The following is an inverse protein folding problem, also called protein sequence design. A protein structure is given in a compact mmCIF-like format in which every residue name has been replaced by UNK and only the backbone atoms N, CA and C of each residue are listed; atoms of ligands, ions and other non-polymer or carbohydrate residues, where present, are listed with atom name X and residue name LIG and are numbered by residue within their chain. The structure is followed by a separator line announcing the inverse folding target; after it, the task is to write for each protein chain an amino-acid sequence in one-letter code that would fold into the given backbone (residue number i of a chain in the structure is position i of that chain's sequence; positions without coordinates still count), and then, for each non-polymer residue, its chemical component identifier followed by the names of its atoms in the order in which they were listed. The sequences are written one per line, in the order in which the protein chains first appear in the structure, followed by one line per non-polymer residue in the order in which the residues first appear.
data_IF_387863894853
#
_entry.id   IF_387863894853
#
_cell.length_a   1.000
_cell.length_b   1.000
_cell.length_c   1.000
_cell.angle_alpha   90.00
_cell.angle_beta   90.00
_cell.angle_gamma   90.00
#
_symmetry.space_group_name_H-M   'P 1'
#
loop_
_entity.id
_entity.type
_entity.pdbx_description
1 polymer ?
#
# COMPACT_ATOMS: atom_id res chain seq x y z
N UNK A 1 26.82 -32.05 37.85
CA UNK A 1 25.16 -31.88 37.49
C UNK A 1 25.24 -30.23 37.84
N UNK A 2 25.33 -29.90 36.38
CA UNK A 2 24.07 -28.22 35.98
C UNK A 2 23.56 -28.22 35.31
N UNK A 3 22.03 -28.95 35.08
CA UNK A 3 21.34 -28.26 34.28
C UNK A 3 20.14 -28.08 34.31
N UNK A 4 20.13 -26.73 33.63
CA UNK A 4 18.22 -26.55 33.12
C UNK A 4 17.78 -25.42 33.78
N UNK A 5 18.18 -24.09 33.84
CA UNK A 5 17.52 -22.48 34.24
C UNK A 5 17.92 -22.00 32.93
N UNK A 6 17.80 -21.93 31.47
CA UNK A 6 18.06 -21.26 30.60
C UNK A 6 16.28 -21.53 29.76
N UNK A 7 14.96 -21.76 30.00
CA UNK A 7 14.25 -21.02 29.41
C UNK A 7 12.98 -20.57 29.04
N UNK A 8 12.51 -19.83 30.41
CA UNK A 8 11.51 -19.25 30.64
C UNK A 8 11.33 -18.36 30.17
N UNK A 9 12.05 -17.27 29.95
CA UNK A 9 11.36 -15.85 29.32
C UNK A 9 11.48 -15.63 27.85
N UNK A 10 11.81 -16.93 26.96
CA UNK A 10 11.45 -16.72 25.75
C UNK A 10 9.77 -17.15 25.14
N UNK A 11 9.49 -18.06 25.89
CA UNK A 11 7.84 -18.95 26.00
C UNK A 11 6.94 -17.72 26.71
N UNK A 12 7.23 -16.86 27.54
CA UNK A 12 5.82 -15.87 27.93
C UNK A 12 6.46 -14.38 27.20
N UNK A 13 7.28 -14.06 26.82
CA UNK A 13 7.22 -13.19 25.43
C UNK A 13 6.57 -13.36 24.08
N UNK A 14 6.81 -14.71 23.79
CA UNK A 14 5.99 -14.95 22.67
C UNK A 14 4.74 -15.40 22.47
N UNK A 15 4.04 -15.81 23.77
CA UNK A 15 2.89 -15.99 24.52
C UNK A 15 2.08 -14.59 24.58
N UNK A 16 2.94 -13.76 24.94
CA UNK A 16 2.38 -12.00 25.16
C UNK A 16 2.15 -11.40 23.48
N UNK A 17 3.16 -11.97 22.94
CA UNK A 17 3.22 -11.21 21.24
C UNK A 17 2.15 -11.78 20.53
N UNK A 18 1.56 -13.23 20.79
CA UNK A 18 0.94 -14.15 19.56
C UNK A 18 -0.42 -13.67 20.60
N UNK A 19 -0.76 -13.46 21.49
CA UNK A 19 -2.00 -12.62 21.92
C UNK A 19 -2.49 -11.24 21.76
N UNK A 20 -1.75 -10.21 21.33
CA UNK A 20 -1.18 -8.86 21.25
C UNK A 20 -1.52 -8.69 19.61
N UNK A 21 -1.24 -9.94 19.02
CA UNK A 21 -1.38 -10.25 17.69
C UNK A 21 -3.27 -10.91 16.76
N UNK A 22 -3.12 -11.54 17.74
CA UNK A 22 -4.61 -12.07 18.00
C UNK A 22 -5.53 -11.13 18.00
N UNK A 23 -5.30 -10.01 19.33
CA UNK A 23 -6.04 -9.17 19.84
C UNK A 23 -6.79 -7.88 18.30
N UNK A 24 -5.46 -7.60 17.72
CA UNK A 24 -5.32 -6.94 16.83
C UNK A 24 -6.44 -7.55 15.60
N UNK A 25 -6.42 -8.66 14.83
CA UNK A 25 -6.98 -9.48 14.17
C UNK A 25 -8.67 -9.35 14.60
N UNK A 26 -8.81 -9.73 15.55
CA UNK A 26 -10.34 -9.72 16.22
C UNK A 26 -10.89 -8.24 16.34
N UNK A 27 -10.16 -7.13 15.94
CA UNK A 27 -10.97 -5.89 16.35
C UNK A 27 -10.55 -5.27 14.80
N UNK A 28 -10.02 -5.73 13.83
CA UNK A 28 -10.17 -5.37 12.81
C UNK A 28 -11.37 -5.77 12.21
N UNK A 29 -11.76 -7.11 12.29
CA UNK A 29 -12.83 -7.96 12.15
C UNK A 29 -13.80 -7.21 12.40
N UNK A 30 -13.88 -6.54 13.68
CA UNK A 30 -14.93 -5.89 14.46
C UNK A 30 -15.14 -4.52 13.82
N UNK A 31 -13.90 -4.06 13.17
CA UNK A 31 -14.04 -3.25 12.99
C UNK A 31 -15.19 -3.27 11.16
N UNK A 32 -14.88 -4.21 10.93
CA UNK A 32 -15.28 -4.61 9.31
C UNK A 32 -16.56 -4.93 9.18
N UNK A 33 -17.02 -4.96 10.30
CA UNK A 33 -18.59 -5.47 10.91
C UNK A 33 -18.95 -4.20 10.96
N UNK A 34 -18.58 -3.20 11.37
CA UNK A 34 -19.29 -1.84 11.83
C UNK A 34 -19.75 -0.69 10.91
N UNK A 35 -20.17 0.04 10.98
CA UNK A 35 -21.15 0.94 9.65
C UNK A 35 -20.00 1.39 8.63
N UNK A 36 -19.23 1.97 9.21
CA UNK A 36 -17.63 2.11 8.89
C UNK A 36 -17.31 1.85 7.96
N UNK A 37 -16.80 -0.04 8.49
CA UNK A 37 -16.18 -0.67 7.81
C UNK A 37 -17.17 -1.50 6.68
N UNK A 38 -18.54 -1.61 6.86
CA UNK A 38 -19.18 -1.91 5.48
C UNK A 38 -19.46 -0.79 4.21
N UNK A 39 -19.02 0.19 5.07
CA UNK A 39 -19.09 1.80 3.96
C UNK A 39 -17.78 1.71 3.14
N UNK A 40 -16.88 1.11 3.20
CA UNK A 40 -16.05 0.54 2.79
C UNK A 40 -15.28 -0.35 2.10
N UNK A 41 -16.00 -1.48 2.29
CA UNK A 41 -16.74 -2.66 1.77
C UNK A 41 -17.48 -2.56 0.30
N UNK A 42 -18.85 -1.85 0.85
CA UNK A 42 -19.15 -1.17 -0.16
C UNK A 42 -19.01 -0.47 -1.28
N UNK A 43 -18.00 0.88 -0.69
CA UNK A 43 -17.23 1.54 -2.04
C UNK A 43 -16.25 1.09 -2.87
N UNK A 44 -15.38 -0.68 -2.46
CA UNK A 44 -14.68 -1.31 -2.47
C UNK A 44 -15.04 -1.91 -3.61
N UNK A 45 -16.61 -2.72 -3.48
CA UNK A 45 -17.19 -3.47 -4.56
C UNK A 45 -18.01 -2.50 -5.50
N UNK A 46 -17.77 -0.57 -5.59
CA UNK A 46 -17.91 -0.30 -6.82
C UNK A 46 -16.93 0.05 -7.42
N UNK A 47 -15.41 0.18 -6.94
CA UNK A 47 -14.59 0.03 -7.41
C UNK A 47 -13.82 -1.33 -8.36
N UNK A 48 -14.46 -2.04 -8.05
CA UNK A 48 -14.60 -3.65 -8.46
C UNK A 48 -15.51 -3.89 -9.60
N UNK A 49 -16.63 -2.48 -10.13
CA UNK A 49 -17.78 -2.90 -10.66
C UNK A 49 -16.95 -3.01 -12.48
N UNK A 50 -16.29 -2.42 -13.11
CA UNK A 50 -14.84 -2.09 -14.42
C UNK A 50 -14.57 -3.70 -14.13
N UNK A 51 -14.07 -4.55 -13.23
CA UNK A 51 -13.68 -6.04 -13.33
C UNK A 51 -15.01 -7.48 -13.03
N UNK A 52 -16.10 -6.55 -13.23
CA UNK A 52 -16.81 -7.81 -13.54
C UNK A 52 -17.50 -7.96 -14.79
N UNK A 53 -17.05 -7.20 -15.46
CA UNK A 53 -17.32 -6.96 -17.23
C UNK A 53 -16.33 -8.14 -17.72
N UNK A 54 -16.73 -9.12 -18.66
CA UNK A 54 -16.20 -10.21 -19.15
C UNK A 54 -15.57 -9.63 -20.62
N UNK A 55 -14.40 -8.24 -20.07
CA UNK A 55 -14.07 -7.80 -21.36
C UNK A 55 -12.69 -6.99 -20.93
N UNK A 56 -11.45 -6.84 -21.28
CA UNK A 56 -10.22 -5.92 -20.93
C UNK A 56 -10.79 -4.54 -21.30
N UNK A 57 -10.89 -3.58 -20.93
CA UNK A 57 -11.14 -2.24 -21.12
C UNK A 57 -10.07 -1.98 -21.64
N UNK A 58 -10.66 -1.43 -23.10
CA UNK A 58 -9.73 -1.03 -24.16
C UNK A 58 -8.55 0.11 -23.88
N UNK A 59 -8.55 -0.06 -22.55
CA UNK A 59 -7.48 1.46 -22.17
C UNK A 59 -6.12 1.93 -22.75
N UNK A 60 -5.74 2.69 -22.87
CA UNK A 60 -4.64 3.29 -23.60
C UNK A 60 -3.49 2.86 -23.76
N UNK A 61 -2.94 1.79 -23.01
CA UNK A 61 -2.13 0.92 -23.30
C UNK A 61 -1.63 -0.49 -22.90
N UNK A 62 -3.08 -1.03 -23.17
CA UNK A 62 -3.36 -2.02 -22.25
C UNK A 62 -2.93 -3.60 -23.85
N UNK A 63 -2.18 -2.95 -24.60
CA UNK A 63 -1.71 -3.80 -25.66
C UNK A 63 0.23 -3.84 -25.30
N UNK A 64 0.66 -2.85 -24.73
CA UNK A 64 1.72 -3.20 -24.58
C UNK A 64 1.70 -4.53 -23.38
N UNK A 65 0.62 -4.33 -22.18
CA UNK A 65 0.75 -5.15 -20.81
C UNK A 65 0.26 -6.43 -21.29
N UNK A 66 -0.71 -6.60 -22.51
CA UNK A 66 -1.10 -8.11 -23.03
C UNK A 66 0.30 -8.78 -23.64
N UNK A 67 1.31 -7.93 -24.64
CA UNK A 67 2.05 -8.77 -25.32
C UNK A 67 3.17 -9.14 -24.03
N UNK A 68 3.11 -8.21 -23.28
CA UNK A 68 4.28 -8.29 -21.88
C UNK A 68 3.81 -9.33 -21.05
N UNK A 69 2.63 -9.94 -21.09
CA UNK A 69 2.12 -11.02 -20.68
C UNK A 69 2.17 -12.46 -21.14
N UNK A 70 1.98 -11.98 -22.40
CA UNK A 70 2.18 -13.05 -23.82
C UNK A 70 3.91 -13.77 -23.45
N UNK A 71 4.56 -12.49 -23.36
CA UNK A 71 6.07 -13.03 -23.52
C UNK A 71 6.45 -13.45 -22.04
N UNK A 72 5.82 -13.31 -20.94
CA UNK A 72 6.69 -13.79 -19.57
C UNK A 72 5.57 -15.38 -20.09
N UNK A 73 4.49 -15.73 -20.50
CA UNK A 73 3.89 -16.87 -20.31
C UNK A 73 4.44 -17.96 -21.27
N UNK A 74 5.39 -16.99 -22.67
CA UNK A 74 5.72 -18.03 -23.51
C UNK A 74 7.46 -18.63 -23.08
N UNK A 75 7.75 -17.02 -22.54
CA UNK A 75 9.40 -17.76 -21.57
C UNK A 75 9.49 -18.19 -20.62
N UNK A 76 8.15 -18.49 -19.73
CA UNK A 76 8.05 -19.52 -18.35
C UNK A 76 7.89 -20.74 -19.12
N UNK A 77 7.06 -21.00 -20.18
CA UNK A 77 7.15 -22.29 -20.79
C UNK A 77 8.47 -23.07 -21.51
N UNK A 78 9.03 -21.91 -21.45
CA UNK A 78 10.36 -22.06 -22.14
C UNK A 78 11.81 -22.62 -21.42
N UNK A 79 11.22 -22.33 -20.15
CA UNK A 79 12.36 -22.08 -18.86
C UNK A 79 13.20 -20.63 -19.36
N UNK A 80 12.47 -19.56 -19.54
CA UNK A 80 13.35 -18.25 -19.78
C UNK A 80 12.69 -17.45 -18.79
N UNK A 81 13.27 -16.36 -18.41
CA UNK A 81 12.63 -15.54 -17.50
C UNK A 81 12.62 -14.01 -17.71
N UNK A 82 11.74 -13.26 -17.91
CA UNK A 82 12.32 -12.09 -19.11
C UNK A 82 11.49 -11.33 -18.03
N UNK A 83 12.64 -10.63 -17.32
CA UNK A 83 12.29 -9.78 -15.73
C UNK A 83 12.02 -8.07 -16.38
N UNK A 84 12.61 -7.84 -17.62
CA UNK A 84 12.32 -6.60 -18.73
C UNK A 84 11.69 -7.18 -19.93
N UNK A 85 10.82 -6.41 -20.25
CA UNK A 85 10.58 -6.18 -21.71
C UNK A 85 11.47 -6.44 -23.06
N UNK A 86 11.10 -7.31 -23.73
CA UNK A 86 12.25 -7.14 -25.18
C UNK A 86 11.77 -6.32 -25.98
N UNK A 87 12.64 -6.27 -26.66
CA UNK A 87 12.80 -4.71 -27.90
C UNK A 87 11.97 -4.81 -28.71
N UNK A 88 11.59 -5.83 -29.08
CA UNK A 88 10.60 -6.99 -29.96
C UNK A 88 9.24 -6.09 -29.06
N UNK A 89 9.07 -6.20 -28.25
CA UNK A 89 7.47 -6.37 -27.75
C UNK A 89 7.42 -4.76 -27.72
N UNK A 90 8.08 -3.70 -26.94
CA UNK A 90 8.18 -2.64 -27.01
C UNK A 90 7.97 -1.99 -28.61
N UNK A 91 8.40 -2.23 -29.88
CA UNK A 91 8.90 -1.60 -30.83
C UNK A 91 7.16 -2.29 -31.34
N UNK A 92 6.36 -3.05 -31.58
CA UNK A 92 5.25 -3.87 -31.56
C UNK A 92 4.07 -2.82 -31.01
N UNK A 93 4.38 -2.24 -30.11
CA UNK A 93 3.15 -1.20 -29.37
C UNK A 93 3.76 -0.11 -29.57
N UNK A 94 5.18 0.59 -29.71
CA UNK A 94 5.38 1.63 -30.15
C UNK A 94 5.31 2.50 -29.00
N UNK A 95 4.90 1.81 -27.48
CA UNK A 95 5.02 2.73 -26.76
C UNK A 95 6.74 2.36 -25.71
N UNK A 96 7.29 3.16 -25.53
CA UNK A 96 8.56 3.12 -24.57
C UNK A 96 8.84 4.15 -23.17
N UNK A 97 7.68 4.21 -22.87
CA UNK A 97 7.31 4.95 -21.50
C UNK A 97 7.89 4.28 -20.53
N UNK A 98 6.92 2.91 -20.81
CA UNK A 98 7.35 1.50 -19.93
C UNK A 98 8.46 0.51 -19.59
N UNK A 99 9.78 0.65 -20.93
CA UNK A 99 10.30 0.50 -20.88
C UNK A 99 11.65 -0.35 -19.76
N UNK A 100 11.65 0.51 -18.71
CA UNK A 100 11.99 0.79 -17.82
C UNK A 100 11.11 0.31 -16.33
N UNK A 101 9.78 0.14 -16.46
CA UNK A 101 9.25 -0.62 -16.04
C UNK A 101 9.06 -2.39 -15.73
N UNK A 102 9.17 -3.27 -14.69
CA UNK A 102 9.74 -4.34 -14.65
C UNK A 102 8.36 -5.12 -14.91
N UNK A 103 8.79 -6.52 -15.85
CA UNK A 103 7.50 -7.70 -15.92
C UNK A 103 7.37 -8.58 -14.47
N UNK A 104 8.06 -7.68 -13.64
CA UNK A 104 7.98 -8.71 -12.09
C UNK A 104 6.74 -8.84 -11.53
N UNK A 105 5.67 -7.57 -11.65
CA UNK A 105 4.03 -7.68 -11.04
C UNK A 105 3.45 -8.33 -11.90
N UNK A 106 4.04 -8.46 -13.41
CA UNK A 106 2.94 -9.37 -14.62
C UNK A 106 3.55 -10.95 -14.42
N UNK A 107 4.44 -11.55 -13.06
CA UNK A 107 4.67 -12.98 -13.51
C UNK A 107 3.35 -13.26 -13.32
N UNK A 108 2.68 -13.00 -12.17
CA UNK A 108 1.06 -13.55 -11.45
C UNK A 108 0.34 -13.75 -12.91
N UNK A 109 -0.13 -12.55 -13.71
CA UNK A 109 -1.28 -12.94 -14.95
C UNK A 109 -0.47 -13.56 -15.80
N UNK A 110 1.03 -13.83 -16.34
CA UNK A 110 1.68 -14.61 -17.15
C UNK A 110 1.56 -16.14 -17.06
N UNK A 111 2.01 -16.28 -15.71
CA UNK A 111 1.88 -17.44 -14.80
C UNK A 111 0.50 -18.36 -15.31
N UNK A 112 -0.64 -17.61 -14.81
CA UNK A 112 -2.25 -17.41 -15.17
C UNK A 112 -2.61 -17.43 -16.64
N UNK A 113 -2.22 -16.91 -17.61
CA UNK A 113 -2.24 -16.95 -18.67
C UNK A 113 -2.04 -17.89 -19.82
N UNK A 114 -0.23 -18.70 -19.02
CA UNK A 114 0.11 -19.52 -19.68
C UNK A 114 -0.54 -21.11 -18.84
N UNK A 115 -1.02 -21.15 -18.26
CA UNK A 115 -2.20 -22.45 -17.83
C UNK A 115 -3.25 -22.07 -18.16
N UNK A 116 -4.51 -20.84 -18.28
CA UNK A 116 -6.05 -21.17 -18.51
C UNK A 116 -5.65 -20.83 -20.16
N UNK A 117 -4.63 -20.39 -20.95
CA UNK A 117 -4.64 -19.28 -22.72
C UNK A 117 -5.89 -18.30 -22.35
N UNK A 118 -6.50 -17.68 -21.25
CA UNK A 118 -7.26 -16.83 -21.09
C UNK A 118 -7.03 -15.26 -20.41
N UNK A 119 -6.73 -14.52 -21.38
CA UNK A 119 -5.94 -13.22 -20.87
C UNK A 119 -6.80 -12.74 -20.25
N UNK A 120 -8.26 -12.54 -20.71
CA UNK A 120 -9.21 -11.52 -19.92
C UNK A 120 -9.41 -12.25 -18.46
N UNK A 121 -9.75 -13.40 -18.22
CA UNK A 121 -9.39 -14.07 -16.94
C UNK A 121 -8.09 -13.89 -15.98
N UNK A 122 -6.82 -13.50 -17.30
CA UNK A 122 -5.43 -13.37 -16.11
C UNK A 122 -5.45 -11.69 -15.68
N UNK A 123 -6.06 -11.14 -16.94
CA UNK A 123 -6.67 -9.56 -16.19
C UNK A 123 -7.35 -9.57 -15.16
N UNK A 124 -8.57 -10.23 -15.08
CA UNK A 124 -9.64 -9.82 -14.02
C UNK A 124 -9.16 -10.45 -12.63
N UNK A 125 -8.40 -11.54 -12.29
CA UNK A 125 -8.11 -12.07 -11.33
C UNK A 125 -6.88 -11.27 -10.62
N UNK A 126 -5.75 -10.91 -11.60
CA UNK A 126 -4.87 -9.68 -11.02
C UNK A 126 -5.63 -8.64 -11.22
N UNK A 127 -6.52 -7.99 -11.48
CA UNK A 127 -7.03 -6.56 -10.94
C UNK A 127 -8.12 -6.59 -9.84
N UNK A 128 -8.65 -8.02 -9.51
CA UNK A 128 -8.93 -8.30 -8.35
C UNK A 128 -8.18 -8.34 -7.22
N UNK A 129 -7.05 -8.29 -7.44
CA UNK A 129 -6.06 -8.71 -6.18
C UNK A 129 -5.51 -7.31 -6.04
N UNK A 130 -4.95 -6.56 -7.10
CA UNK A 130 -4.46 -5.53 -7.19
C UNK A 130 -5.85 -4.82 -6.32
N UNK A 131 -7.14 -4.74 -6.56
CA UNK A 131 -8.02 -4.04 -5.47
C UNK A 131 -8.51 -4.67 -4.38
N UNK A 132 -8.54 -5.62 -3.90
CA UNK A 132 -8.31 -6.11 -2.56
C UNK A 132 -7.18 -5.76 -1.68
N UNK A 133 -5.93 -6.00 -2.48
CA UNK A 133 -4.72 -5.66 -1.65
C UNK A 133 -4.63 -4.20 -1.14
N UNK A 134 -4.93 -3.17 -2.14
CA UNK A 134 -5.43 -2.15 -1.87
C UNK A 134 -6.08 -1.26 -0.78
N UNK A 135 -7.15 -1.78 -0.65
CA UNK A 135 -7.82 -1.57 0.37
C UNK A 135 -7.12 -2.22 1.87
N UNK A 136 -7.47 -3.43 1.73
CA UNK A 136 -5.85 -4.11 2.74
C UNK A 136 -5.12 -3.02 2.94
N UNK A 137 -4.12 -2.31 2.38
CA UNK A 137 -2.96 -1.66 2.71
C UNK A 137 -3.97 0.00 3.32
N UNK A 138 -4.18 -0.09 2.50
CA UNK A 138 -4.97 1.61 2.79
C UNK A 138 -5.69 1.67 3.78
N UNK A 139 -6.19 0.55 4.33
CA UNK A 139 -7.55 0.48 5.61
C UNK A 139 -6.27 0.21 6.79
N UNK A 140 -4.80 -0.50 6.93
CA UNK A 140 -3.99 -1.02 7.50
C UNK A 140 -3.18 0.37 7.79
N UNK A 141 -3.24 1.33 6.80
CA UNK A 141 -2.67 2.79 7.28
C UNK A 141 -3.39 3.76 7.95
N UNK A 142 -4.24 3.90 6.56
CA UNK A 142 -5.24 4.82 7.68
C UNK A 142 -6.33 4.43 8.81
N UNK A 143 -6.27 3.49 9.83
CA UNK A 143 -6.16 3.07 10.81
C UNK A 143 -5.64 3.12 11.79
N UNK A 144 -4.49 2.83 11.17
CA UNK A 144 -3.31 3.08 12.03
C UNK A 144 -3.07 4.47 12.24
N UNK A 145 -3.43 5.64 11.17
CA UNK A 145 -3.20 6.96 11.57
C UNK A 145 -3.98 7.66 12.57
N UNK A 146 -4.99 6.92 12.12
CA UNK A 146 -6.29 7.76 12.74
C UNK A 146 -6.13 7.10 14.48
N UNK A 147 -6.21 6.02 14.34
CA UNK A 147 -6.39 5.28 15.89
C UNK A 147 -7.97 4.80 15.66
N UNK A 148 -8.17 4.39 17.24
CA UNK A 148 -9.58 3.82 17.45
C UNK A 148 -10.44 5.12 17.38
N UNK A 149 -10.51 6.50 17.97
CA UNK A 149 -11.03 7.63 18.30
C UNK A 149 -11.68 7.40 17.04
N UNK A 150 -10.58 8.08 15.65
CA UNK A 150 -10.92 8.38 14.26
C UNK A 150 -11.10 7.88 13.27
N UNK A 151 -12.12 6.62 13.92
CA UNK A 151 -12.40 5.70 12.87
C UNK A 151 -13.43 6.39 11.61
N UNK A 152 -14.32 7.36 11.85
CA UNK A 152 -14.80 8.23 10.51
C UNK A 152 -13.97 8.78 9.60
N UNK A 153 -12.81 9.33 10.02
CA UNK A 153 -11.31 10.10 9.00
C UNK A 153 -10.83 8.95 8.73
N UNK A 154 -10.68 7.73 9.18
CA UNK A 154 -9.79 6.48 8.71
C UNK A 154 -10.89 5.89 8.08
N UNK A 155 -12.01 6.20 7.59
CA UNK A 155 -13.36 5.52 6.80
C UNK A 155 -12.92 6.28 5.63
N UNK A 156 -13.24 7.65 5.56
CA UNK A 156 -13.38 9.28 4.34
C UNK A 156 -11.91 8.67 4.03
N UNK A 157 -11.06 8.92 4.86
CA UNK A 157 -9.30 8.22 4.18
C UNK A 157 -9.41 7.36 2.92
N UNK A 158 -10.40 5.95 3.23
CA UNK A 158 -10.19 4.72 2.95
C UNK A 158 -11.34 4.91 1.34
N UNK A 159 -12.33 5.43 1.60
CA UNK A 159 -13.20 5.60 0.89
C UNK A 159 -12.26 6.80 -0.33
N UNK A 160 -12.37 7.76 0.03
CA UNK A 160 -11.48 8.90 -1.06
C UNK A 160 -10.02 8.19 -1.44
N UNK A 161 -9.20 7.60 -1.17
CA UNK A 161 -8.10 6.56 -1.53
C UNK A 161 -8.77 5.58 -2.75
N UNK A 162 -9.84 4.95 -2.66
CA UNK A 162 -10.13 4.03 -3.34
C UNK A 162 -11.00 4.34 -4.73
N UNK A 163 -11.92 5.63 -4.48
CA UNK A 163 -12.54 6.15 -5.44
C UNK A 163 -11.79 7.61 -6.30
N UNK A 164 -10.48 7.74 -5.65
CA UNK A 164 -9.51 8.43 -6.42
C UNK A 164 -10.07 8.22 -7.69
N UNK A 165 -10.11 9.59 -8.48
CA UNK A 165 -10.67 9.51 -9.81
C UNK A 165 -9.41 9.54 -10.66
N UNK A 166 -7.75 9.60 -10.35
CA UNK A 166 -6.91 9.23 -11.03
C UNK A 166 -6.38 8.22 -11.10
N UNK A 167 -6.69 7.51 -9.54
CA UNK A 167 -6.41 5.92 -9.28
C UNK A 167 -8.18 4.83 -10.15
N UNK A 168 -8.61 4.95 -10.26
CA UNK A 168 -9.53 4.74 -11.74
C UNK A 168 -9.05 4.79 -13.15
N UNK A 169 -8.80 5.75 -13.18
CA UNK A 169 -8.75 6.35 -14.84
C UNK A 169 -7.32 5.05 -15.04
N UNK A 170 -6.54 5.63 -13.98
CA UNK A 170 -5.33 4.75 -14.18
C UNK A 170 -5.30 3.02 -14.58
N UNK A 171 -6.12 2.62 -13.44
CA UNK A 171 -6.56 1.27 -13.50
C UNK A 171 -7.23 0.58 -14.69
N UNK A 172 -8.13 1.74 -15.59
CA UNK A 172 -9.24 1.16 -16.19
C UNK A 172 -9.55 1.61 -17.07
N UNK A 173 -8.97 3.18 -17.74
CA UNK A 173 -9.28 3.54 -18.58
C UNK A 173 -7.73 4.11 -19.43
N UNK A 174 -6.80 4.22 -18.89
CA UNK A 174 -5.41 4.19 -19.38
C UNK A 174 -4.87 3.05 -18.91
N UNK A 175 -5.39 2.22 -18.51
CA UNK A 175 -5.53 0.44 -18.20
C UNK A 175 -3.68 0.70 -18.13
N UNK A 176 -2.95 1.08 -16.98
CA UNK A 176 -1.66 0.72 -16.96
C UNK A 176 -1.41 -0.26 -15.65
N UNK A 177 -0.76 -1.54 -16.14
CA UNK A 177 -1.22 -2.38 -14.83
C UNK A 177 0.16 -2.31 -13.52
N UNK A 178 1.43 -1.65 -14.58
CA UNK A 178 2.69 -1.51 -13.83
C UNK A 178 1.87 0.00 -12.90
N UNK A 179 1.22 0.88 -12.99
CA UNK A 179 0.97 1.77 -12.28
C UNK A 179 -0.24 1.45 -11.28
N UNK A 180 -0.83 1.09 -11.53
CA UNK A 180 -2.03 0.18 -10.56
C UNK A 180 -1.42 -0.56 -9.64
N UNK A 181 -0.53 -1.65 -9.47
CA UNK A 181 0.59 -1.94 -8.94
C UNK A 181 1.22 -0.96 -8.18
N UNK A 182 1.51 0.37 -8.88
CA UNK A 182 2.16 1.02 -7.66
C UNK A 182 1.05 1.93 -6.94
N UNK A 183 -0.08 2.18 -7.02
CA UNK A 183 -1.44 2.51 -6.76
C UNK A 183 -1.48 1.37 -5.16
N UNK A 184 -1.45 0.36 -5.22
CA UNK A 184 -1.55 -0.54 -4.77
C UNK A 184 -0.71 -0.70 -3.34
N UNK A 185 0.92 -0.53 -3.66
CA UNK A 185 1.50 -0.11 -2.82
C UNK A 185 2.15 0.67 -1.68
N UNK A 186 1.57 2.01 -2.67
CA UNK A 186 1.52 3.29 -2.07
C UNK A 186 1.68 3.43 -0.72
N UNK A 187 -0.29 3.06 0.30
CA UNK A 187 -0.84 2.77 1.31
C UNK A 187 0.63 2.22 2.50
N UNK A 188 0.41 0.71 1.38
CA UNK A 188 1.45 -0.04 2.77
C UNK A 188 3.30 0.66 2.77
N UNK A 189 3.67 1.59 1.60
CA UNK A 189 4.55 2.40 1.96
C UNK A 189 5.02 3.38 3.08
N UNK A 190 3.70 4.12 2.97
CA UNK A 190 3.28 5.52 3.88
C UNK A 190 2.91 4.81 5.40
N UNK A 191 2.19 3.68 5.20
CA UNK A 191 2.13 3.11 6.57
C UNK A 191 3.74 2.52 7.28
N UNK A 192 4.50 1.98 6.58
CA UNK A 192 5.98 1.24 6.84
C UNK A 192 6.62 2.63 7.36
N UNK A 193 6.69 3.74 6.35
CA UNK A 193 7.31 4.71 6.63
C UNK A 193 7.02 5.79 7.63
N UNK A 194 5.24 5.77 8.02
CA UNK A 194 4.81 6.66 9.76
C UNK A 194 4.95 5.68 10.71
N UNK A 195 5.47 4.66 10.57
CA UNK A 195 5.40 3.48 11.69
C UNK A 195 7.14 3.29 12.14
N UNK A 196 8.17 4.06 11.22
CA UNK A 196 9.19 4.26 11.51
C UNK A 196 10.10 5.37 12.18
N UNK A 197 8.91 6.10 12.41
CA UNK A 197 8.77 7.43 13.47
C UNK A 197 8.50 7.05 14.37
N UNK A 198 7.35 6.18 14.94
CA UNK A 198 7.59 5.79 16.35
C UNK A 198 8.34 5.00 17.10
N UNK A 199 8.20 5.38 17.86
CA UNK A 199 9.37 4.53 19.16
C UNK A 199 9.77 3.52 19.47
N UNK A 200 10.18 2.42 19.34
CA UNK A 200 10.66 1.21 19.48
C UNK A 200 11.82 0.65 18.65
N UNK A 201 11.80 -1.10 18.28
CA UNK A 201 12.46 -1.50 17.61
C UNK A 201 12.27 -1.31 16.20
N UNK A 202 13.27 -0.68 15.24
CA UNK A 202 13.24 -0.46 13.94
C UNK A 202 13.28 -1.28 12.69
N UNK A 203 14.09 -2.22 13.14
CA UNK A 203 14.35 -3.22 11.76
C UNK A 203 13.67 -3.81 11.17
N UNK A 204 12.58 -4.56 11.11
CA UNK A 204 11.56 -5.16 10.69
C UNK A 204 10.47 -4.29 9.85
N UNK A 205 10.40 -2.73 10.21
CA UNK A 205 9.92 -2.08 9.52
C UNK A 205 10.57 -1.36 8.81
N UNK A 206 11.57 -1.74 9.03
CA UNK A 206 12.85 -1.02 7.95
C UNK A 206 12.81 -2.00 6.52
N UNK A 207 12.62 -3.00 6.83
CA UNK A 207 12.44 -4.00 5.99
C UNK A 207 11.56 -4.24 4.88
N UNK A 208 10.53 -3.58 6.04
CA UNK A 208 8.80 -3.87 5.20
C UNK A 208 8.99 -2.29 4.23
N UNK A 209 9.13 -1.19 4.66
CA UNK A 209 9.49 0.35 4.44
C UNK A 209 10.61 -0.01 2.98
N UNK A 210 12.33 -0.71 3.48
CA UNK A 210 12.67 -0.70 1.97
C UNK A 210 12.09 -1.76 0.86
N UNK A 211 11.70 -3.07 1.30
CA UNK A 211 10.96 -4.03 0.60
C UNK A 211 9.80 -3.65 -0.55
N UNK A 212 8.40 -2.32 0.38
CA UNK A 212 7.47 -2.02 -0.55
C UNK A 212 8.45 -0.76 -1.20
N UNK A 213 9.55 -0.40 -0.76
CA UNK A 213 9.73 0.98 -1.91
C UNK A 213 10.57 0.40 -3.08
N UNK A 214 11.42 -0.74 -2.87
CA UNK A 214 11.67 -1.96 -3.70
C UNK A 214 10.61 -2.04 -4.97
N UNK A 215 9.65 -2.79 -4.44
CA UNK A 215 8.55 -3.58 -5.20
C UNK A 215 7.88 -2.08 -5.93
N UNK A 216 7.63 -0.87 -5.47
CA UNK A 216 7.28 0.19 -6.10
C UNK A 216 8.38 0.27 -7.29
N UNK A 217 9.71 0.70 -7.22
CA UNK A 217 10.50 0.48 -8.02
C UNK A 217 10.11 -0.50 -9.07
N UNK A 218 10.21 -1.81 -9.16
CA UNK A 218 9.79 -2.93 -10.18
C UNK A 218 7.90 -2.63 -10.51
N UNK A 219 7.11 -2.03 -9.94
CA UNK A 219 6.12 -1.57 -10.70
C UNK A 219 6.34 -0.40 -11.43
N UNK A 220 6.27 1.00 -11.34
CA UNK A 220 6.51 1.92 -11.68
C UNK A 220 7.76 2.83 -10.85
N UNK A 221 8.68 3.20 -12.37
CA UNK A 221 9.95 4.38 -12.03
C UNK A 221 9.34 5.62 -11.27
N UNK A 222 8.27 6.31 -12.20
CA UNK A 222 7.90 7.89 -11.55
C UNK A 222 7.32 7.54 -9.80
N UNK A 223 6.34 6.88 -9.61
CA UNK A 223 6.13 6.48 -8.14
C UNK A 223 7.50 5.88 -7.96
N UNK A 224 8.81 5.15 -7.84
CA UNK A 224 9.30 5.38 -6.63
C UNK A 224 10.59 6.25 -6.72
N UNK A 225 10.74 7.10 -7.90
CA UNK A 225 11.65 8.52 -7.55
C UNK A 225 10.61 9.89 -7.07
N UNK A 226 9.61 9.36 -7.14
CA UNK A 226 8.33 10.52 -6.04
C UNK A 226 8.83 9.93 -5.06
N UNK A 227 8.41 8.71 -4.25
CA UNK A 227 8.28 8.29 -3.08
C UNK A 227 9.77 8.46 -2.41
N UNK A 228 10.74 8.16 -3.13
CA UNK A 228 12.09 8.50 -2.34
C UNK A 228 12.48 9.73 -2.16
N UNK A 229 12.10 10.59 -3.57
CA UNK A 229 12.21 11.84 -3.06
C UNK A 229 11.52 12.78 -2.19
N UNK A 230 10.28 12.36 -1.87
CA UNK A 230 9.48 12.66 -0.68
C UNK A 230 10.12 12.00 0.53
N UNK A 231 10.08 11.33 0.64
CA UNK A 231 11.30 10.45 1.83
C UNK A 231 12.54 11.38 2.19
N UNK A 232 13.26 11.27 1.17
CA UNK A 232 14.49 12.45 1.46
C UNK A 232 14.54 13.82 1.81
N UNK A 233 13.18 14.38 0.96
CA UNK A 233 12.75 15.44 1.69
C UNK A 233 12.19 15.87 2.94
N UNK A 234 11.55 14.69 3.26
CA UNK A 234 11.31 14.49 5.20
C UNK A 234 12.38 14.08 5.66
N UNK A 235 13.33 13.42 5.26
CA UNK A 235 14.28 13.44 6.07
C UNK A 235 15.26 14.38 5.99
N UNK A 236 15.75 15.49 5.24
CA UNK A 236 16.46 16.50 5.34
C UNK A 236 15.58 17.68 5.74
N UNK A 237 14.55 17.90 5.75
CA UNK A 237 13.52 19.05 6.90
C UNK A 237 13.73 17.81 8.50
N UNK A 238 13.70 17.14 8.41
CA UNK A 238 13.52 16.62 9.96
C UNK A 238 15.03 16.63 10.66
N UNK A 239 16.06 16.55 9.71
CA UNK A 239 17.60 16.84 10.46
C UNK A 239 18.06 18.33 10.80
N UNK A 240 17.49 19.26 9.74
CA UNK A 240 16.95 20.90 9.93
C UNK A 240 16.38 21.44 10.92
N UNK A 241 15.48 20.59 11.20
CA UNK A 241 14.38 20.87 12.00
C UNK A 241 14.64 20.47 13.62
N UNK A 242 16.45 20.23 13.49
CA UNK A 242 16.66 19.81 15.30
C UNK A 242 17.27 20.96 15.26
N UNK A 243 17.75 21.98 14.66
CA UNK A 243 17.41 23.32 15.33
C UNK A 243 16.29 24.51 15.20
N UNK A 244 15.33 24.24 15.19
CA UNK A 244 14.10 24.93 15.15
C UNK A 244 12.80 24.20 15.37
N UNK A 245 12.59 23.75 16.86
CA UNK A 245 11.43 23.59 16.96
C UNK A 245 10.12 24.06 16.12
N UNK A 246 9.54 22.98 14.81
CA UNK A 246 8.61 23.54 14.19
C UNK A 246 7.50 22.43 14.43
N UNK A 247 7.63 21.38 15.27
CA UNK A 247 6.69 20.68 15.32
C UNK A 247 5.58 21.00 16.80
N UNK A 248 6.39 22.29 16.96
CA UNK A 248 5.04 22.54 18.46
C UNK A 248 3.36 22.94 18.13
N UNK A 249 3.32 23.34 16.69
CA UNK A 249 2.63 24.12 15.84
C UNK A 249 0.92 23.50 15.72
N UNK A 250 1.48 22.06 15.48
CA UNK A 250 0.23 21.48 14.63
C UNK A 250 -0.16 19.87 16.02
N UNK A 251 0.38 20.26 16.96
CA UNK A 251 -0.30 18.97 18.11
C UNK A 251 -0.85 19.91 18.78
N UNK A 252 -2.32 19.24 18.03
CA UNK A 252 -3.50 19.99 19.05
C UNK A 252 -3.59 19.06 20.18
N UNK A 253 -3.84 19.23 21.07
CA UNK A 253 -3.48 18.39 22.45
C UNK A 253 -4.90 18.58 23.26
N UNK A 254 -6.15 17.82 22.93
CA UNK A 254 -7.67 17.72 23.63
C UNK A 254 -7.28 17.32 25.04
N UNK A 255 -5.99 17.27 25.59
CA UNK A 255 -5.96 17.10 27.30
C UNK A 255 -5.56 18.05 28.17
N UNK A 256 -5.34 19.71 27.26
CA UNK A 256 -5.53 21.05 27.90
C UNK A 256 -7.08 21.47 28.38
N UNK A 257 -7.81 20.43 29.09
CA UNK A 257 -9.12 21.21 29.42
C UNK A 257 -8.62 22.07 31.10
N UNK A 258 -8.53 23.20 31.46
CA UNK A 258 -8.76 23.81 32.53
C UNK A 258 -7.82 23.59 33.65
N UNK A 259 -6.64 24.65 33.25
CA UNK A 259 -5.98 25.57 34.93
C UNK A 259 -5.16 26.86 34.49
N UNK A 260 -6.44 27.54 35.50
CA UNK A 260 -5.87 29.22 35.62
C UNK A 260 -6.17 29.71 34.66
N UNK A 261 -7.58 30.67 34.70
CA UNK A 261 -7.80 31.88 34.40
C UNK A 261 -7.39 32.80 36.21
N UNK A 262 -6.42 33.69 35.76
CA UNK A 262 -6.19 35.05 37.24
C UNK A 262 -7.48 35.65 37.75
N UNK A 263 -7.90 35.61 38.41
CA UNK A 263 -9.04 36.64 38.88
C UNK A 263 -8.36 38.25 38.78
N UNK A 264 -9.09 39.14 38.30
CA UNK A 264 -8.39 40.64 38.49
C UNK A 264 -9.53 41.21 39.70
N UNK A 265 -8.02 42.09 40.42
CA UNK A 265 -8.61 42.64 41.66
C UNK A 265 -10.12 43.44 42.28
N UNK A 266 -9.77 43.77 43.33
CA UNK A 266 -11.45 44.21 43.99
C UNK A 266 -11.33 46.02 43.50
N UNK A 267 -12.32 46.10 43.37
CA UNK A 267 -13.09 47.30 43.26
C UNK A 267 -12.90 48.45 44.38
N UNK A 268 -12.67 49.77 43.77
CA UNK A 268 -12.05 51.11 44.49
C UNK A 268 -12.71 52.05 43.21
#
# INVERSE_FOLDING_TARGET
MKVGMRNKKGGYQDSKKRQDEENKSIRFAAWLGSNHGILCILTTIVALFPVSCNYIMTGGIVQEWIFRVEELAGGLQKGCFYLYPNLNVLSMTGIYENAMNSNFWFLVPGFLYGLTKNIVLSYRLYMLAVQIITFLTASLFFLHLFGQDGRLAACVGIVLYMTNPYRIYVCYDHANLSQATAWMLLPLYAWAMYTLTAPGKKVGKLLVAGASLAFLGYADVIFFLTAAGITLLVAIISRRGSSVNLFSTFYFDPRKKSREFPRPFPAT
#
